data_IF_014806688224
#
_entry.id   IF_014806688224
#
_cell.length_a   1.000
_cell.length_b   1.000
_cell.length_c   1.000
_cell.angle_alpha   90.00
_cell.angle_beta   90.00
_cell.angle_gamma   90.00
#
_symmetry.space_group_name_H-M   'P 1'
#
loop_
_entity.id
_entity.type
_entity.pdbx_description
1 polymer ?
#
# COMPACT_ATOMS: atom_id res chain seq x y z
N UNK A 1 -37.33 20.76 -50.45
CA UNK A 1 -37.22 19.25 -49.32
C UNK A 1 -36.27 19.21 -48.59
N UNK A 2 -36.45 19.17 -47.36
CA UNK A 2 -35.23 19.22 -46.01
C UNK A 2 -36.33 18.62 -45.02
N UNK A 3 -35.65 17.84 -44.09
CA UNK A 3 -34.42 17.11 -43.83
C UNK A 3 -34.76 15.64 -43.20
N UNK A 4 -33.95 15.11 -42.72
CA UNK A 4 -33.76 14.16 -42.18
C UNK A 4 -32.57 13.65 -41.09
N UNK A 5 -32.16 13.95 -40.37
CA UNK A 5 -31.15 14.59 -39.45
C UNK A 5 -31.29 13.41 -38.46
N UNK A 6 -30.82 11.90 -37.81
CA UNK A 6 -31.23 11.21 -36.94
C UNK A 6 -30.17 11.09 -36.30
N UNK A 7 -29.56 11.96 -35.28
CA UNK A 7 -28.83 11.76 -33.79
C UNK A 7 -30.05 10.47 -33.06
N UNK A 8 -29.10 9.59 -32.50
CA UNK A 8 -29.47 8.64 -31.58
C UNK A 8 -28.00 8.44 -30.81
N UNK A 9 -27.93 9.71 -29.50
CA UNK A 9 -27.23 9.36 -28.51
C UNK A 9 -26.84 7.93 -28.23
N UNK A 10 -25.47 7.71 -28.50
CA UNK A 10 -24.72 6.53 -27.99
C UNK A 10 -24.31 7.43 -26.43
N UNK A 11 -25.00 7.92 -25.42
CA UNK A 11 -25.04 8.60 -24.02
C UNK A 11 -25.27 7.48 -23.29
N UNK A 12 -24.49 7.10 -22.52
CA UNK A 12 -24.32 6.57 -20.94
C UNK A 12 -23.40 4.88 -21.00
N UNK A 13 -21.84 5.61 -20.92
CA UNK A 13 -20.80 5.06 -20.30
C UNK A 13 -19.52 4.81 -20.29
N UNK A 14 -19.23 6.39 -19.56
CA UNK A 14 -17.78 6.62 -19.91
C UNK A 14 -18.47 7.34 -17.87
N UNK A 15 -18.67 6.04 -17.50
CA UNK A 15 -17.86 5.61 -15.94
C UNK A 15 -16.90 6.47 -15.88
N UNK A 16 -16.91 8.03 -15.23
CA UNK A 16 -16.20 8.57 -14.96
C UNK A 16 -15.25 7.97 -14.09
N UNK A 17 -14.24 7.15 -14.23
CA UNK A 17 -13.40 7.02 -13.04
C UNK A 17 -12.83 8.25 -12.44
N UNK A 18 -13.35 9.10 -11.70
CA UNK A 18 -12.44 9.74 -10.98
C UNK A 18 -11.12 8.91 -10.67
N UNK A 19 -10.21 9.30 -11.00
CA UNK A 19 -9.10 8.88 -10.26
C UNK A 19 -8.96 8.92 -8.62
N UNK A 20 -9.62 8.51 -7.96
CA UNK A 20 -9.30 8.80 -6.26
C UNK A 20 -7.70 8.57 -6.42
N UNK A 21 -7.26 9.96 -6.01
CA UNK A 21 -6.13 9.68 -6.28
C UNK A 21 -5.09 9.19 -5.30
N UNK A 22 -3.96 8.43 -5.77
CA UNK A 22 -3.29 7.02 -4.89
C UNK A 22 -2.80 7.78 -3.63
N UNK A 23 -2.89 7.43 -2.44
CA UNK A 23 -2.08 8.09 -0.95
C UNK A 23 -0.74 7.41 -1.92
N UNK A 24 -0.11 6.22 -2.71
CA UNK A 24 0.83 6.01 -2.53
C UNK A 24 1.75 6.77 -3.92
N UNK A 25 0.64 7.95 -4.81
CA UNK A 25 1.27 8.77 -5.34
C UNK A 25 2.22 9.75 -4.42
N UNK A 26 1.91 9.97 -3.43
CA UNK A 26 2.89 10.82 -2.38
C UNK A 26 4.57 10.36 -2.20
N UNK A 27 4.79 9.04 -2.74
CA UNK A 27 6.25 8.40 -2.86
C UNK A 27 6.77 8.81 -4.46
N UNK A 28 6.28 9.37 -4.98
CA UNK A 28 6.62 9.91 -6.57
C UNK A 28 6.95 11.41 -6.53
N UNK A 29 6.16 12.00 -5.51
CA UNK A 29 6.04 13.29 -5.32
C UNK A 29 7.73 14.24 -5.33
N UNK A 30 7.48 15.54 -5.40
CA UNK A 30 8.63 16.09 -4.72
C UNK A 30 9.10 15.95 -3.36
N UNK A 31 8.03 15.14 -2.70
CA UNK A 31 8.77 15.85 -1.16
C UNK A 31 7.56 14.53 -0.85
N UNK A 32 8.64 13.25 -0.97
CA UNK A 32 7.80 11.96 -0.97
C UNK A 32 8.52 11.42 0.85
N UNK A 33 7.04 10.87 1.34
CA UNK A 33 7.01 10.64 2.90
C UNK A 33 8.60 9.68 3.02
N UNK A 34 9.14 9.58 4.31
CA UNK A 34 10.27 8.91 4.72
C UNK A 34 10.32 7.16 4.15
N UNK A 35 11.19 6.96 3.56
CA UNK A 35 11.43 5.49 3.52
C UNK A 35 12.60 4.90 4.21
N UNK A 36 12.46 4.33 5.42
CA UNK A 36 13.11 3.79 6.51
C UNK A 36 13.65 2.18 6.56
N UNK A 37 15.10 1.91 6.18
CA UNK A 37 15.49 0.62 6.52
C UNK A 37 15.58 -0.01 7.82
N UNK A 38 14.37 -1.07 8.04
CA UNK A 38 14.45 -1.74 9.36
C UNK A 38 12.76 -1.77 9.52
N UNK A 39 12.39 -2.38 10.65
CA UNK A 39 11.35 -2.68 11.54
C UNK A 39 10.94 -1.10 12.01
N UNK A 40 9.37 -1.35 11.84
CA UNK A 40 8.65 0.02 12.81
C UNK A 40 9.00 -0.23 14.30
N UNK A 41 9.38 0.84 14.72
CA UNK A 41 10.43 0.46 16.35
C UNK A 41 8.89 0.59 17.34
N UNK A 42 8.21 0.68 17.18
CA UNK A 42 7.20 0.87 18.33
C UNK A 42 6.14 -0.04 18.26
N UNK A 43 5.94 -0.43 20.08
CA UNK A 43 4.30 -1.37 19.91
C UNK A 43 3.60 -1.13 19.18
N UNK A 44 2.49 -1.86 18.49
CA UNK A 44 1.50 -2.23 17.87
C UNK A 44 0.92 -3.04 17.57
N UNK A 45 -0.54 -3.48 18.02
CA UNK A 45 -1.19 -4.90 18.27
C UNK A 45 -2.02 -5.09 17.72
N UNK A 46 -2.48 -5.89 16.39
CA UNK A 46 -3.68 -6.45 15.93
C UNK A 46 -4.36 -5.59 15.46
N UNK A 47 -5.45 -5.21 14.44
CA UNK A 47 -6.33 -4.66 14.64
C UNK A 47 -7.31 -5.62 14.88
N UNK A 48 -8.55 -5.49 15.88
CA UNK A 48 -8.94 -6.35 16.20
C UNK A 48 -10.51 -6.37 15.21
N UNK A 49 -11.48 -7.72 15.62
CA UNK A 49 -12.13 -7.73 14.55
C UNK A 49 -13.25 -6.74 15.14
N UNK A 50 -14.28 -6.31 13.99
CA UNK A 50 -15.10 -5.34 14.17
C UNK A 50 -14.53 -3.91 14.46
N UNK A 51 -13.19 -3.76 14.31
CA UNK A 51 -12.90 -2.34 14.45
C UNK A 51 -13.28 -1.49 13.62
N UNK A 52 -13.49 -0.38 13.68
CA UNK A 52 -14.22 0.95 13.11
C UNK A 52 -13.28 1.03 11.54
N UNK A 53 -12.10 0.69 12.06
CA UNK A 53 -11.10 0.84 10.70
C UNK A 53 -10.84 -0.02 10.18
N UNK A 54 -11.37 -1.02 9.75
CA UNK A 54 -11.09 -2.41 9.10
C UNK A 54 -12.10 -1.72 7.68
N UNK A 55 -12.91 -0.98 7.65
CA UNK A 55 -13.41 -0.45 6.45
C UNK A 55 -12.02 0.15 5.40
N UNK A 56 -11.98 1.28 6.74
CA UNK A 56 -10.78 2.17 6.10
C UNK A 56 -9.21 1.43 5.35
N UNK A 57 -8.92 0.57 6.19
CA UNK A 57 -8.51 -0.66 6.16
C UNK A 57 -8.11 -1.17 4.69
N UNK A 58 -9.27 -1.84 4.40
CA UNK A 58 -9.74 -2.39 2.81
C UNK A 58 -9.27 -1.58 1.96
N UNK A 59 -9.92 -0.13 1.82
CA UNK A 59 -9.73 0.67 1.09
C UNK A 59 -8.53 1.24 0.43
N UNK A 60 -7.29 1.41 1.59
CA UNK A 60 -5.87 0.99 2.02
C UNK A 60 -5.40 -0.03 1.42
N UNK A 61 -5.45 -1.02 1.79
CA UNK A 61 -5.34 -1.78 1.08
C UNK A 61 -5.34 -2.44 -0.27
N UNK A 62 -6.50 -2.00 -0.99
CA UNK A 62 -6.41 -2.07 -2.35
C UNK A 62 -6.39 -0.81 -3.74
N UNK A 63 -5.75 0.03 -2.74
CA UNK A 63 -4.91 1.09 -3.12
C UNK A 63 -3.38 0.42 -3.29
N UNK A 64 -3.10 -0.17 -2.27
CA UNK A 64 -2.04 -0.85 -2.29
C UNK A 64 -1.57 -1.52 -3.28
N UNK A 65 -2.18 -2.65 -3.23
CA UNK A 65 -2.23 -3.68 -3.98
C UNK A 65 -2.72 -3.77 -5.18
N UNK A 66 -3.15 -2.39 -6.06
CA UNK A 66 -3.37 -1.64 -7.16
C UNK A 66 -2.09 -1.44 -7.71
N UNK A 67 -0.94 -0.72 -6.45
CA UNK A 67 -0.12 -0.05 -7.02
C UNK A 67 1.33 -1.14 -6.43
N UNK A 68 0.92 -2.59 -6.71
CA UNK A 68 2.28 -3.53 -5.53
C UNK A 68 3.30 -3.02 -6.60
N UNK A 69 3.33 -3.03 -7.45
CA UNK A 69 4.86 -2.23 -8.29
C UNK A 69 5.98 -1.51 -7.79
N UNK A 70 5.42 -0.44 -6.96
CA UNK A 70 5.85 0.28 -5.98
C UNK A 70 6.68 -0.57 -4.79
N UNK A 71 5.68 -1.69 -4.08
CA UNK A 71 6.65 -2.42 -3.12
C UNK A 71 7.74 -2.99 -3.70
N UNK A 72 7.38 -3.36 -4.76
CA UNK A 72 8.81 -3.90 -5.26
C UNK A 72 9.73 -2.97 -5.61
N UNK A 73 9.91 -1.70 -6.34
CA UNK A 73 10.56 -0.56 -6.27
C UNK A 73 11.51 0.19 -4.64
N UNK A 74 10.19 -0.18 -3.67
CA UNK A 74 11.10 0.44 -2.67
C UNK A 74 11.77 -0.54 -1.93
N UNK A 75 11.47 -1.96 -2.05
CA UNK A 75 12.42 -2.79 -1.62
C UNK A 75 13.84 -3.03 -2.49
N UNK A 76 13.64 -3.13 -3.96
CA UNK A 76 14.89 -3.13 -4.37
C UNK A 76 15.58 -2.10 -4.34
N UNK A 77 15.27 -0.50 -4.31
CA UNK A 77 16.09 0.58 -3.47
C UNK A 77 16.94 0.24 -2.60
N UNK A 78 16.50 -1.03 -1.40
CA UNK A 78 17.50 -0.53 -0.36
C UNK A 78 17.82 -1.97 -0.22
N UNK A 79 17.64 -2.87 -1.10
CA UNK A 79 18.25 -4.70 -1.44
C UNK A 79 18.24 -4.73 -2.47
N UNK A 80 19.84 -5.91 -3.35
CA UNK A 80 19.89 -6.12 -4.10
C UNK A 80 19.14 -7.47 -4.81
N UNK A 81 17.73 -7.70 -4.57
CA UNK A 81 16.97 -8.39 -5.09
C UNK A 81 16.64 -8.91 -6.33
N UNK A 82 16.96 -9.90 -7.20
CA UNK A 82 16.94 -10.00 -8.06
C UNK A 82 15.75 -10.93 -8.78
N UNK A 83 15.37 -11.81 -7.22
CA UNK A 83 14.02 -12.50 -7.61
C UNK A 83 13.03 -11.97 -7.94
N UNK A 84 11.25 -12.63 -7.97
CA UNK A 84 10.09 -12.12 -7.80
C UNK A 84 10.04 -11.66 -6.93
N UNK A 85 8.76 -10.48 -6.68
CA UNK A 85 8.58 -10.04 -5.11
C UNK A 85 7.27 -10.12 -5.82
N UNK A 86 6.67 -11.50 -4.85
CA UNK A 86 5.03 -11.07 -4.51
C UNK A 86 4.49 -10.98 -3.08
N UNK A 87 4.23 -9.67 -3.45
CA UNK A 87 3.42 -9.20 -1.64
C UNK A 87 2.61 -9.42 -1.10
N UNK A 88 2.04 -9.98 -0.25
CA UNK A 88 0.57 -10.77 0.63
C UNK A 88 0.44 -9.70 1.67
N UNK A 89 -0.94 -9.10 1.32
CA UNK A 89 -0.98 -8.63 2.75
C UNK A 89 -0.97 -9.36 4.28
N UNK A 90 -0.27 -8.96 5.14
CA UNK A 90 0.09 -9.93 6.21
C UNK A 90 -0.97 -9.51 7.50
N UNK A 91 -0.88 -8.40 7.56
CA UNK A 91 -2.02 -8.27 8.86
C UNK A 91 -1.78 -6.27 8.90
N UNK A 92 -3.43 -5.76 9.48
CA UNK A 92 -3.16 -4.58 9.84
C UNK A 92 -3.05 -4.24 11.66
N UNK A 93 -2.10 -3.11 12.05
CA UNK A 93 -2.17 -3.11 13.45
C UNK A 93 -2.24 -1.39 13.68
N UNK A 94 -2.83 -1.50 14.93
CA UNK A 94 -3.09 0.25 15.94
C UNK A 94 -1.25 0.05 16.63
N UNK A 95 -0.97 1.45 16.74
CA UNK A 95 -0.02 1.85 17.70
C UNK A 95 -0.99 3.11 18.01
N UNK A 96 -1.72 2.58 19.37
CA UNK A 96 -2.96 3.80 19.71
C UNK A 96 -1.89 4.88 20.80
N UNK A 97 -0.40 4.61 20.94
CA UNK A 97 0.06 5.41 22.18
C UNK A 97 0.69 6.29 20.73
N UNK A 98 1.49 6.64 19.46
CA UNK A 98 1.78 7.49 18.24
C UNK A 98 0.51 7.58 17.36
N UNK A 99 -0.85 7.11 18.13
CA UNK A 99 -1.74 7.15 16.75
C UNK A 99 -1.55 6.87 15.66
N UNK A 100 -1.68 5.48 15.08
CA UNK A 100 -0.87 4.99 13.54
C UNK A 100 -1.34 3.73 13.38
N UNK A 101 -1.65 4.09 12.22
CA UNK A 101 -2.57 2.72 11.67
C UNK A 101 -1.13 2.24 10.47
N UNK A 102 -0.77 0.56 11.19
CA UNK A 102 0.49 0.37 10.23
C UNK A 102 -0.29 -1.18 9.43
N UNK A 103 -0.09 -1.36 7.54
CA UNK A 103 -0.22 -1.93 7.31
C UNK A 103 1.00 -2.69 7.17
N UNK A 104 1.13 -4.11 7.30
CA UNK A 104 2.20 -5.12 6.38
C UNK A 104 1.70 -5.88 5.66
N UNK A 105 2.83 -5.80 4.73
CA UNK A 105 3.07 -6.55 3.15
C UNK A 105 4.49 -7.43 3.83
N UNK A 106 4.28 -9.00 2.95
CA UNK A 106 5.73 -9.21 3.25
C UNK A 106 5.70 -10.36 1.41
N UNK A 107 6.82 -10.42 1.10
CA UNK A 107 6.94 -11.24 -0.23
C UNK A 107 8.02 -12.08 0.42
N UNK A 108 7.74 -13.25 0.51
CA UNK A 108 8.64 -14.88 1.19
C UNK A 108 9.95 -14.57 -0.06
N UNK A 109 11.09 -14.70 0.29
CA UNK A 109 12.00 -15.51 -0.95
C UNK A 109 11.92 -16.83 -0.88
N UNK A 110 11.40 -17.35 -2.32
CA UNK A 110 11.36 -18.31 -3.13
C UNK A 110 12.61 -19.59 -2.41
N UNK A 111 13.92 -18.86 -2.59
CA UNK A 111 15.08 -19.63 -2.86
C UNK A 111 15.77 -19.35 -0.97
N UNK A 112 15.02 -19.29 0.30
CA UNK A 112 15.64 -18.72 1.49
C UNK A 112 16.69 -19.48 2.21
N UNK A 113 17.71 -18.70 2.06
CA UNK A 113 19.16 -18.95 2.90
C UNK A 113 19.38 -18.51 4.38
N UNK A 114 19.49 -16.79 4.16
CA UNK A 114 20.20 -16.23 5.58
C UNK A 114 18.52 -15.80 5.50
N UNK A 115 18.00 -14.95 4.55
CA UNK A 115 16.71 -13.87 4.35
C UNK A 115 15.36 -15.08 3.87
N UNK A 116 14.19 -14.70 5.01
CA UNK A 116 13.10 -15.39 4.98
C UNK A 116 12.60 -14.58 4.08
N UNK A 117 12.37 -13.76 3.39
CA UNK A 117 11.64 -12.86 2.62
C UNK A 117 11.78 -11.12 3.04
N UNK A 118 11.23 -10.77 2.59
CA UNK A 118 11.31 -8.78 2.04
C UNK A 118 9.86 -8.35 2.93
N UNK A 119 9.64 -7.47 3.77
CA UNK A 119 8.68 -6.99 4.65
C UNK A 119 8.44 -5.33 3.94
N UNK A 120 6.77 -4.78 3.99
CA UNK A 120 7.52 -3.26 3.89
C UNK A 120 6.07 -2.70 4.70
N UNK A 121 6.13 -2.26 5.38
CA UNK A 121 5.09 -1.54 6.88
C UNK A 121 4.59 -0.14 6.17
N UNK A 122 3.91 -0.14 5.75
CA UNK A 122 3.22 1.66 5.32
C UNK A 122 2.79 1.88 6.66
N UNK A 123 2.94 3.82 7.39
CA UNK A 123 2.40 3.83 8.23
C UNK A 123 1.67 4.88 8.15
N UNK A 124 0.36 4.95 8.79
CA UNK A 124 -0.58 5.84 8.50
C UNK A 124 -0.95 6.61 9.65
N UNK A 125 -0.85 8.09 9.60
CA UNK A 125 -1.24 8.86 10.79
C UNK A 125 -3.13 8.99 10.82
N UNK A 126 -3.39 8.56 12.19
CA UNK A 126 -4.74 8.41 12.53
C UNK A 126 -5.19 9.97 13.05
N UNK A 127 -6.40 10.41 12.97
CA UNK A 127 -7.52 9.88 12.39
C UNK A 127 -7.83 10.24 10.71
N UNK A 128 -6.64 10.86 10.41
CA UNK A 128 -6.62 11.62 8.89
C UNK A 128 -6.27 10.74 8.05
N UNK A 129 -5.79 9.07 8.31
CA UNK A 129 -5.12 8.47 7.21
C UNK A 129 -3.76 8.96 5.74
N UNK A 130 -3.38 9.89 6.53
CA UNK A 130 -2.24 10.71 5.74
C UNK A 130 -1.16 9.44 6.21
N UNK A 131 -0.57 8.71 4.72
CA UNK A 131 0.77 7.62 5.02
C UNK A 131 1.94 9.04 5.92
N UNK A 132 2.82 8.49 6.66
CA UNK A 132 3.64 9.41 7.05
C UNK A 132 4.88 9.13 6.80
N UNK A 133 5.05 7.09 6.41
CA UNK A 133 6.38 6.50 6.61
C UNK A 133 6.04 5.21 5.56
N UNK A 134 7.40 4.75 4.96
CA UNK A 134 7.59 2.69 4.78
C UNK A 134 8.63 2.86 5.42
N UNK A 135 7.97 1.66 6.14
CA UNK A 135 9.63 0.63 7.03
C UNK A 135 10.04 -0.97 5.67
N UNK A 136 10.77 -0.60 5.45
CA UNK A 136 11.38 -1.78 4.61
C UNK A 136 12.14 -2.78 5.02
N UNK A 137 12.34 -3.90 5.33
CA UNK A 137 13.27 -5.02 6.09
C UNK A 137 13.37 -5.97 5.37
N UNK A 138 14.73 -6.79 5.60
CA UNK A 138 15.09 -7.88 4.97
C UNK A 138 14.58 -8.74 5.88
N UNK A 139 13.61 -9.98 6.69
CA UNK A 139 13.79 -10.41 7.33
C UNK A 139 14.21 -11.85 7.89
N UNK A 140 15.27 -11.85 8.23
CA UNK A 140 16.34 -12.92 8.26
C UNK A 140 15.32 -13.92 8.98
N UNK A 141 15.96 -15.46 8.11
CA UNK A 141 15.34 -16.83 8.59
C UNK A 141 16.18 -17.25 10.60
N UNK A 142 15.30 -17.17 11.42
CA UNK A 142 15.77 -17.68 12.47
C UNK A 142 16.13 -19.08 12.56
#
# INVERSE_FOLDING_TARGET
MRPTIIILLFITSLIIFCPSSSHLTKFTSSSPPPVITGYYPHYHSPLPAGHPLLRKTLSLRKDIEAHESLLRELVRHRYPVKSPLEFHFSYAGIDSLHQHLILRYFAPNPQPDEIAGWQVQFVYQLPSLTIKSAYIWAVPLE
#
